data_IF_303129191312
#
_entry.id   IF_303129191312
#
_cell.length_a   1.000
_cell.length_b   1.000
_cell.length_c   1.000
_cell.angle_alpha   90.00
_cell.angle_beta   90.00
_cell.angle_gamma   90.00
#
_symmetry.space_group_name_H-M   'P 1'
#
loop_
_entity.id
_entity.type
_entity.pdbx_description
1 polymer ?
#
# COMPACT_ATOMS: atom_id res chain seq x y z
N UNK A 1 0.91 -36.01 30.08
CA UNK A 1 1.12 -34.54 29.87
C UNK A 1 0.47 -33.57 29.78
N UNK A 2 0.20 -33.34 30.49
CA UNK A 2 -0.17 -31.72 31.17
C UNK A 2 -0.12 -30.47 30.08
N UNK A 3 -1.21 -30.09 29.16
CA UNK A 3 -0.80 -29.17 28.05
C UNK A 3 -0.75 -27.69 29.42
N UNK A 4 0.63 -27.05 29.15
CA UNK A 4 0.85 -25.94 29.90
C UNK A 4 -0.63 -24.41 29.16
N UNK A 5 -1.27 -24.54 30.60
CA UNK A 5 -2.44 -23.66 30.23
C UNK A 5 -2.39 -22.20 29.73
N UNK A 6 -1.16 -21.76 30.15
CA UNK A 6 -0.49 -20.50 28.62
C UNK A 6 -0.54 -21.08 27.62
N UNK A 7 0.53 -22.05 27.22
CA UNK A 7 0.60 -22.35 25.51
C UNK A 7 -0.72 -22.34 24.98
N UNK A 8 -2.22 -23.05 25.84
CA UNK A 8 -3.50 -23.24 25.12
C UNK A 8 -3.84 -21.68 25.62
N UNK A 9 -3.89 -20.89 26.00
CA UNK A 9 -4.46 -19.57 26.21
C UNK A 9 -3.93 -18.77 25.10
N UNK A 10 -2.65 -18.53 25.19
CA UNK A 10 -1.96 -18.09 23.59
C UNK A 10 -2.35 -18.84 22.34
N UNK A 11 -2.44 -19.84 22.02
CA UNK A 11 -2.67 -20.52 20.80
C UNK A 11 -4.45 -20.11 20.51
N UNK A 12 -5.35 -20.01 21.49
CA UNK A 12 -6.96 -19.34 21.25
C UNK A 12 -6.54 -17.82 21.04
N UNK A 13 -5.65 -16.90 21.75
CA UNK A 13 -5.66 -15.54 20.92
C UNK A 13 -4.95 -15.41 20.15
N UNK A 14 -4.36 -16.40 19.56
CA UNK A 14 -3.69 -16.24 18.07
C UNK A 14 -4.75 -16.98 16.87
N UNK A 15 -6.16 -17.26 17.28
CA UNK A 15 -6.86 -18.00 16.45
C UNK A 15 -8.25 -17.28 15.93
N UNK A 16 -7.99 -15.88 16.99
CA UNK A 16 -9.00 -14.36 16.85
C UNK A 16 -8.61 -13.91 15.53
N UNK A 17 -9.59 -13.23 15.60
CA UNK A 17 -9.51 -12.18 14.35
C UNK A 17 -9.11 -11.01 14.08
N UNK A 18 -9.90 -10.18 14.96
CA UNK A 18 -8.81 -8.72 15.07
C UNK A 18 -8.32 -8.11 16.84
N UNK A 19 -8.23 -7.05 16.70
CA UNK A 19 -7.28 -6.74 17.76
C UNK A 19 -8.62 -6.59 19.02
N UNK A 20 -9.75 -6.00 19.04
CA UNK A 20 -10.65 -6.08 19.54
C UNK A 20 -11.04 -7.45 20.74
N UNK A 21 -11.14 -8.50 20.25
CA UNK A 21 -10.94 -9.81 20.39
C UNK A 21 -10.08 -9.95 21.16
N UNK A 22 -8.94 -9.91 20.98
CA UNK A 22 -7.29 -10.14 21.85
C UNK A 22 -7.51 -9.24 22.99
N UNK A 23 -8.00 -8.24 22.56
CA UNK A 23 -7.68 -7.03 23.96
C UNK A 23 -9.27 -7.64 25.13
N UNK A 24 -10.47 -7.54 24.05
CA UNK A 24 -11.52 -8.36 25.31
C UNK A 24 -11.07 -10.03 25.92
N UNK A 25 -10.37 -10.49 25.35
CA UNK A 25 -9.99 -11.78 26.03
C UNK A 25 -8.61 -11.59 26.84
N UNK A 26 -8.07 -10.63 27.09
CA UNK A 26 -7.11 -10.22 27.70
C UNK A 26 -7.54 -9.54 29.20
N UNK A 27 -8.67 -8.80 29.06
CA UNK A 27 -9.31 -8.26 30.06
C UNK A 27 -10.37 -9.38 31.17
N UNK A 28 -10.64 -10.99 30.44
CA UNK A 28 -11.09 -11.86 30.96
C UNK A 28 -10.89 -12.21 32.65
N UNK A 29 -9.87 -12.42 32.64
CA UNK A 29 -9.21 -12.63 33.43
C UNK A 29 -7.60 -12.86 33.91
N UNK A 30 -7.04 -12.29 34.67
CA UNK A 30 -5.09 -12.01 35.43
C UNK A 30 -4.35 -12.71 34.58
N UNK A 31 -4.85 -14.20 34.10
CA UNK A 31 -4.27 -15.46 33.76
C UNK A 31 -3.96 -15.12 31.83
N UNK A 32 -5.27 -14.88 31.65
CA UNK A 32 -5.43 -14.22 29.67
C UNK A 32 -4.49 -12.84 29.83
N UNK A 33 -4.76 -12.08 30.98
CA UNK A 33 -4.01 -10.51 30.85
C UNK A 33 -2.28 -11.03 30.91
N UNK A 34 -2.17 -11.86 31.75
CA UNK A 34 -0.46 -12.55 31.90
C UNK A 34 -0.32 -13.09 30.19
N UNK A 35 -0.79 -13.84 29.95
CA UNK A 35 -0.18 -14.30 28.74
C UNK A 35 -0.33 -13.24 27.72
N UNK A 36 -1.50 -12.41 27.50
CA UNK A 36 -1.26 -11.31 26.52
C UNK A 36 0.11 -10.53 26.42
N UNK A 37 -0.23 -10.14 28.32
CA UNK A 37 1.29 -9.16 28.39
C UNK A 37 2.53 -10.00 27.91
N UNK A 38 2.92 -11.49 28.24
CA UNK A 38 4.50 -12.39 27.35
C UNK A 38 3.74 -12.27 26.38
N UNK A 39 3.54 -11.94 25.44
CA UNK A 39 3.26 -12.31 23.96
C UNK A 39 2.58 -11.15 23.45
N UNK A 40 2.68 -9.75 23.56
CA UNK A 40 2.00 -9.09 23.72
C UNK A 40 1.77 -8.19 21.84
N UNK A 41 3.50 -8.11 21.84
CA UNK A 41 3.72 -8.04 20.29
C UNK A 41 3.50 -8.46 18.91
N UNK A 42 4.17 -9.95 19.52
CA UNK A 42 3.70 -10.97 18.77
C UNK A 42 2.25 -11.06 18.55
N UNK A 43 1.05 -10.81 19.20
CA UNK A 43 -0.49 -11.41 18.70
C UNK A 43 -0.69 -9.68 18.32
N UNK A 44 -0.42 -8.96 18.68
CA UNK A 44 -0.51 -7.35 17.85
C UNK A 44 -0.18 -7.60 16.29
N UNK A 45 1.02 -7.93 16.01
CA UNK A 45 1.72 -7.93 14.66
C UNK A 45 0.22 -9.35 13.93
N UNK A 46 0.29 -10.50 14.57
CA UNK A 46 -0.53 -11.37 14.06
C UNK A 46 -2.16 -10.80 13.29
N UNK A 47 -2.57 -10.03 14.48
CA UNK A 47 -3.75 -9.67 14.48
C UNK A 47 -3.66 -8.32 13.20
N UNK A 48 -3.15 -7.37 13.13
CA UNK A 48 -2.62 -6.94 12.38
C UNK A 48 -2.57 -7.41 10.87
N UNK A 49 -1.46 -8.14 10.81
CA UNK A 49 -1.73 -9.19 9.64
C UNK A 49 -2.93 -9.19 9.17
N UNK A 50 -3.90 -10.16 10.08
CA UNK A 50 -4.84 -11.09 9.53
C UNK A 50 -5.83 -9.75 9.14
N UNK A 51 -6.09 -9.03 9.77
CA UNK A 51 -7.07 -7.84 9.75
C UNK A 51 -6.61 -7.48 8.11
N UNK A 52 -5.60 -6.69 8.12
CA UNK A 52 -4.99 -6.47 6.83
C UNK A 52 -3.48 -6.50 6.64
N UNK A 53 -2.93 -7.37 5.63
CA UNK A 53 -1.63 -7.75 5.23
C UNK A 53 -1.23 -6.84 5.04
N UNK A 54 -1.63 -5.91 4.10
CA UNK A 54 -0.67 -4.85 3.48
C UNK A 54 -0.17 -3.54 4.35
N UNK A 55 -1.23 -3.37 5.39
CA UNK A 55 -1.08 -2.19 6.83
C UNK A 55 0.08 -3.12 7.67
N UNK A 56 0.06 -4.40 7.87
CA UNK A 56 0.98 -5.01 8.27
C UNK A 56 2.48 -4.43 7.93
N UNK A 57 2.84 -4.94 6.39
CA UNK A 57 3.77 -4.65 5.54
C UNK A 57 4.45 -3.66 5.32
N UNK A 58 3.45 -2.30 5.75
CA UNK A 58 3.94 -0.73 6.09
C UNK A 58 4.40 -0.57 7.07
N UNK A 59 3.95 -1.34 8.28
CA UNK A 59 4.58 -1.46 9.64
C UNK A 59 6.09 -1.64 9.85
N UNK A 60 5.74 -2.90 9.39
CA UNK A 60 6.97 -3.92 9.26
C UNK A 60 8.46 -2.98 8.66
N UNK A 61 8.47 -2.69 7.32
CA UNK A 61 8.90 -1.59 6.65
C UNK A 61 9.53 -0.36 7.43
N UNK A 62 8.20 0.46 7.66
CA UNK A 62 8.52 1.70 8.37
C UNK A 62 9.58 1.35 10.32
N UNK A 63 9.75 0.61 10.30
CA UNK A 63 10.12 0.13 11.77
C UNK A 63 11.86 -0.23 11.23
N UNK A 64 11.55 -1.05 10.17
CA UNK A 64 12.95 -1.25 9.49
C UNK A 64 13.96 -0.53 9.21
N UNK A 65 13.16 0.85 8.57
CA UNK A 65 13.89 1.84 8.12
C UNK A 65 14.06 2.65 9.45
N UNK A 66 13.47 3.27 10.35
CA UNK A 66 13.73 4.23 11.76
C UNK A 66 14.85 3.23 12.92
N UNK A 67 15.15 2.35 12.47
CA UNK A 67 16.39 1.28 13.48
C UNK A 67 15.66 2.02 15.35
N UNK A 68 13.98 1.68 15.18
CA UNK A 68 14.10 1.90 16.91
C UNK A 68 13.86 0.66 17.62
N UNK A 69 13.78 0.65 18.91
CA UNK A 69 13.29 -0.43 19.72
C UNK A 69 12.01 -0.41 19.52
N UNK A 70 11.16 -2.00 19.12
CA UNK A 70 10.12 -2.39 18.66
C UNK A 70 9.66 -2.76 19.62
N UNK A 71 8.25 -2.33 20.52
CA UNK A 71 7.58 -2.51 21.62
C UNK A 71 5.80 -2.58 21.22
N UNK A 72 5.37 -3.42 21.58
CA UNK A 72 3.76 -3.87 21.41
C UNK A 72 2.87 -1.85 21.13
N UNK A 73 3.56 -1.24 22.23
CA UNK A 73 2.75 -0.18 22.42
C UNK A 73 3.59 0.91 21.29
N UNK A 74 5.01 1.28 20.91
CA UNK A 74 5.11 1.73 19.95
C UNK A 74 4.37 1.17 18.06
N UNK A 75 4.55 0.26 18.33
CA UNK A 75 3.90 -0.49 17.19
C UNK A 75 2.43 -0.45 16.85
N UNK A 76 1.48 -0.52 17.90
CA UNK A 76 -0.10 -0.15 18.04
C UNK A 76 -0.37 1.28 18.07
N UNK A 77 0.59 2.62 18.32
CA UNK A 77 0.42 3.61 17.94
C UNK A 77 0.83 3.99 16.57
N UNK A 78 1.52 3.68 16.06
CA UNK A 78 1.94 3.60 14.67
C UNK A 78 0.99 3.32 13.73
N UNK A 79 0.20 1.77 14.10
CA UNK A 79 -1.06 1.27 12.97
C UNK A 79 -2.08 2.45 13.68
N UNK A 80 -2.14 2.93 14.68
CA UNK A 80 -3.27 3.86 15.13
C UNK A 80 -3.04 5.02 14.08
N UNK A 81 -2.37 6.10 14.22
CA UNK A 81 -1.57 6.96 12.97
C UNK A 81 -1.98 6.47 11.91
N UNK A 82 -1.24 5.68 11.24
CA UNK A 82 -1.50 5.39 9.99
C UNK A 82 -2.78 4.84 9.45
N UNK A 83 -3.96 4.45 10.21
CA UNK A 83 -5.42 4.69 10.43
C UNK A 83 -6.02 5.62 10.10
N UNK A 84 -5.46 6.69 10.89
CA UNK A 84 -5.98 7.92 10.94
C UNK A 84 -6.07 8.84 9.57
N UNK A 85 -4.43 8.63 9.06
CA UNK A 85 -4.12 9.22 7.84
C UNK A 85 -4.87 8.25 7.07
N UNK A 86 -5.28 7.37 6.64
CA UNK A 86 -6.17 6.59 5.44
C UNK A 86 -7.78 6.72 5.82
N UNK A 87 -7.89 6.68 7.24
CA UNK A 87 -9.61 7.82 7.37
C UNK A 87 -9.95 9.00 6.89
N UNK A 88 -8.56 9.87 6.80
CA UNK A 88 -8.80 11.17 6.40
C UNK A 88 -8.90 10.93 4.50
N UNK A 89 -7.90 10.40 4.31
CA UNK A 89 -7.48 9.99 2.89
C UNK A 89 -9.03 9.33 2.22
N UNK A 90 -9.92 8.79 2.76
CA UNK A 90 -11.43 8.29 2.09
C UNK A 90 -12.08 9.47 2.34
N UNK A 91 -12.16 10.46 3.17
CA UNK A 91 -12.99 11.46 3.47
C UNK A 91 -12.48 12.34 1.98
N UNK A 92 -11.53 13.11 1.68
CA UNK A 92 -11.09 13.25 0.71
C UNK A 92 -11.44 12.31 -0.30
N UNK A 93 -10.80 11.98 -0.88
CA UNK A 93 -11.44 10.92 -2.27
C UNK A 93 -12.60 10.90 -2.35
N UNK A 94 -13.54 10.72 -0.92
CA UNK A 94 -15.35 10.78 -1.06
C UNK A 94 -15.14 12.60 -1.72
N UNK A 95 -14.78 13.08 -0.95
CA UNK A 95 -15.17 14.96 -1.48
C UNK A 95 -14.95 15.03 -2.76
N UNK A 96 -13.84 14.84 -3.13
CA UNK A 96 -13.22 15.34 -4.44
C UNK A 96 -13.67 14.37 -5.46
N UNK A 97 -13.15 13.34 -5.18
CA UNK A 97 -13.61 12.42 -6.01
C UNK A 97 -14.94 11.68 -6.83
N UNK A 98 -16.03 12.44 -6.36
CA UNK A 98 -16.79 11.60 -6.39
C UNK A 98 -17.70 11.24 -7.36
N UNK A 99 -17.67 12.67 -8.64
CA UNK A 99 -17.98 12.32 -9.38
C UNK A 99 -17.94 11.74 -11.08
N UNK A 100 -16.57 10.74 -10.77
CA UNK A 100 -15.36 10.43 -11.28
C UNK A 100 -15.38 8.78 -11.16
N UNK A 101 -15.83 8.44 -9.81
CA UNK A 101 -15.48 7.07 -8.98
C UNK A 101 -16.91 6.48 -9.28
N UNK A 102 -16.55 5.38 -9.84
CA UNK A 102 -17.42 3.95 -10.05
C UNK A 102 -18.67 4.00 -8.86
N UNK A 103 -19.90 4.23 -9.27
CA UNK A 103 -21.06 3.86 -7.88
C UNK A 103 -20.54 2.36 -6.31
N UNK A 104 -20.27 1.78 -6.85
CA UNK A 104 -19.63 0.68 -6.19
C UNK A 104 -18.21 1.08 -4.94
N UNK A 105 -17.50 1.35 -6.28
CA UNK A 105 -16.17 2.53 -5.02
C UNK A 105 -16.78 3.50 -3.96
N UNK A 106 -17.85 3.94 -4.44
CA UNK A 106 -18.35 5.25 -3.55
C UNK A 106 -19.13 4.84 -2.03
N UNK A 107 -19.69 3.57 -2.86
CA UNK A 107 -20.18 2.68 -1.32
C UNK A 107 -19.56 2.26 -0.54
N UNK A 108 -18.13 1.71 -1.38
CA UNK A 108 -16.91 1.23 -0.64
C UNK A 108 -16.62 2.32 0.34
N UNK A 109 -15.95 3.21 -0.27
CA UNK A 109 -15.14 4.31 0.87
C UNK A 109 -16.15 4.70 1.86
N UNK A 110 -17.56 4.69 1.92
CA UNK A 110 -18.41 4.92 3.33
C UNK A 110 -18.50 3.85 4.01
N UNK A 111 -18.12 2.70 3.91
CA UNK A 111 -17.31 1.58 5.04
C UNK A 111 -18.93 0.88 5.14
N UNK A 112 -19.65 0.55 4.18
CA UNK A 112 -21.26 0.04 4.53
C UNK A 112 -20.80 -1.80 3.77
N UNK A 113 -19.80 -2.22 3.31
CA UNK A 113 -20.04 -3.30 2.40
C UNK A 113 -18.59 -4.43 2.68
N UNK A 114 -18.81 -4.98 2.73
CA UNK A 114 -17.71 -6.04 2.29
C UNK A 114 -15.94 -5.57 1.54
N UNK A 115 -16.85 -4.63 0.15
CA UNK A 115 -16.12 -3.99 -0.55
C UNK A 115 -14.78 -2.62 0.43
N UNK A 116 -15.59 -2.20 1.00
CA UNK A 116 -14.71 -0.88 2.26
C UNK A 116 -13.59 -1.59 2.30
N UNK A 117 -13.47 -3.17 2.57
CA UNK A 117 -12.14 -3.54 3.07
C UNK A 117 -11.10 -3.64 1.91
N UNK A 118 -11.35 -4.08 0.53
CA UNK A 118 -10.72 -4.16 -0.30
C UNK A 118 -9.99 -2.66 -0.74
N UNK A 119 -10.84 -1.98 -1.03
CA UNK A 119 -10.66 -0.04 -0.71
C UNK A 119 -9.52 0.26 0.24
N UNK A 120 -9.91 -0.35 1.49
CA UNK A 120 -8.59 0.25 2.70
C UNK A 120 -7.33 -0.54 2.24
N UNK A 121 -7.44 -2.03 1.73
CA UNK A 121 -6.31 -2.60 1.36
C UNK A 121 -5.85 -2.09 0.43
N UNK A 122 -6.07 -1.31 -0.72
CA UNK A 122 -5.93 -0.84 -1.69
C UNK A 122 -5.26 0.72 -1.09
N UNK A 123 -5.87 1.49 -0.47
CA UNK A 123 -4.77 2.34 0.14
C UNK A 123 -3.31 2.04 1.05
N UNK A 124 -3.83 0.75 2.17
CA UNK A 124 -2.59 0.35 2.20
C UNK A 124 -1.57 0.08 1.35
N UNK A 125 -2.16 -0.71 0.06
CA UNK A 125 -0.76 -0.90 -0.92
C UNK A 125 -0.34 -0.25 -1.40
N UNK A 126 -1.02 0.95 -1.60
CA UNK A 126 -0.83 2.39 -2.80
C UNK A 126 0.89 2.70 -1.49
N UNK A 127 -0.04 3.46 -0.37
CA UNK A 127 1.02 3.95 0.94
C UNK A 127 2.72 2.97 0.90
N UNK A 128 2.31 1.13 1.01
CA UNK A 128 3.53 0.68 1.00
C UNK A 128 4.36 0.82 -0.64
N UNK A 129 3.48 0.91 -1.70
CA UNK A 129 4.37 0.71 -2.79
C UNK A 129 5.01 2.42 -3.21
N UNK A 130 4.72 3.45 -2.43
CA UNK A 130 5.22 4.57 -2.38
C UNK A 130 6.44 4.77 -1.05
N UNK A 131 6.04 3.74 -0.39
CA UNK A 131 7.43 3.73 0.86
C UNK A 131 8.20 2.80 -0.26
N UNK A 132 8.40 2.00 -0.66
CA UNK A 132 9.26 1.28 -1.12
C UNK A 132 10.11 1.69 -2.24
N UNK A 133 8.79 2.28 -3.72
CA UNK A 133 9.68 3.04 -4.74
C UNK A 133 8.98 4.38 -4.97
N UNK A 134 8.81 5.01 -4.22
CA UNK A 134 8.31 6.56 -4.33
C UNK A 134 9.56 7.40 -4.34
N UNK A 135 9.22 8.80 -4.70
CA UNK A 135 10.40 9.23 -4.79
C UNK A 135 11.33 9.96 -3.98
N UNK A 136 12.26 9.93 -4.57
CA UNK A 136 13.66 9.47 -3.40
C UNK A 136 14.25 8.22 -2.45
N UNK A 137 13.28 7.86 -3.05
CA UNK A 137 13.85 6.21 -2.73
C UNK A 137 14.88 5.54 -3.83
N UNK A 138 15.02 5.93 -4.84
CA UNK A 138 16.20 5.44 -5.97
C UNK A 138 15.61 4.33 -7.07
N UNK A 139 14.41 4.40 -6.51
CA UNK A 139 14.14 2.74 -6.73
C UNK A 139 12.59 2.94 -7.53
N UNK A 140 12.44 4.00 -8.22
CA UNK A 140 11.55 5.03 -9.62
C UNK A 140 11.19 3.78 -10.81
N UNK A 141 12.54 3.85 -11.03
CA UNK A 141 12.89 3.23 -12.30
C UNK A 141 12.91 1.34 -12.27
N UNK A 142 12.90 0.89 -10.82
CA UNK A 142 13.14 -0.70 -10.46
C UNK A 142 12.07 -1.37 -10.97
N UNK A 143 11.60 -1.32 -12.48
CA UNK A 143 10.10 -1.86 -13.28
C UNK A 143 10.13 -3.22 -13.08
N UNK A 144 11.44 -4.15 -12.54
CA UNK A 144 11.61 -5.64 -12.05
C UNK A 144 10.98 -5.76 -10.76
N UNK A 145 11.38 -4.65 -9.92
CA UNK A 145 11.25 -4.94 -8.22
C UNK A 145 9.93 -4.48 -8.11
N UNK A 146 8.77 -3.30 -8.71
CA UNK A 146 7.57 -3.52 -9.01
C UNK A 146 7.10 -4.32 -9.09
N UNK A 147 7.06 -4.78 -10.20
CA UNK A 147 6.38 -6.25 -11.04
C UNK A 147 6.30 -7.54 -9.70
N UNK A 148 8.15 -7.53 -9.36
CA UNK A 148 8.04 -8.74 -8.16
C UNK A 148 7.08 -8.48 -7.00
N UNK A 149 7.18 -7.18 -6.40
CA UNK A 149 5.94 -6.79 -5.62
C UNK A 149 4.77 -7.11 -5.56
N UNK A 150 4.20 -6.84 -6.81
CA UNK A 150 2.71 -6.82 -7.27
C UNK A 150 2.29 -8.42 -7.33
N UNK A 151 3.26 -8.94 -7.55
CA UNK A 151 3.42 -10.92 -7.68
C UNK A 151 3.77 -11.33 -6.50
N UNK A 152 3.69 -10.66 -5.15
CA UNK A 152 3.38 -11.07 -4.02
C UNK A 152 5.08 -11.39 -3.69
N UNK A 153 6.50 -11.40 -4.32
CA UNK A 153 7.52 -11.97 -4.14
C UNK A 153 7.84 -13.14 -4.82
N UNK A 154 6.59 -13.58 -5.99
CA UNK A 154 6.92 -14.55 -6.69
C UNK A 154 7.59 -14.03 -7.95
N UNK A 155 8.66 -15.10 -8.30
CA UNK A 155 9.24 -14.82 -9.88
C UNK A 155 8.60 -15.56 -10.59
N UNK A 156 7.62 -15.39 -11.63
CA UNK A 156 7.13 -16.11 -12.46
C UNK A 156 8.19 -17.12 -13.67
N UNK A 157 9.64 -16.39 -13.23
CA UNK A 157 10.63 -17.13 -14.23
C UNK A 157 12.11 -17.04 -13.81
N UNK A 158 12.61 -17.31 -12.82
CA UNK A 158 13.85 -17.82 -13.15
C UNK A 158 14.14 -19.19 -11.93
N UNK A 159 14.39 -19.85 -12.64
CA UNK A 159 15.42 -21.04 -11.23
C UNK A 159 16.56 -20.72 -11.27
N UNK A 160 17.01 -20.89 -9.74
CA UNK A 160 17.76 -20.76 -9.11
C UNK A 160 19.59 -20.44 -9.86
N UNK A 161 19.86 -19.07 -10.36
CA UNK A 161 20.69 -18.84 -10.73
C UNK A 161 21.43 -17.65 -10.53
N UNK A 162 22.59 -18.34 -9.15
CA UNK A 162 23.13 -17.63 -9.01
C UNK A 162 24.15 -16.92 -10.03
N UNK A 163 24.79 -15.52 -10.02
CA UNK A 163 26.28 -15.32 -10.51
C UNK A 163 26.14 -14.29 -11.50
N UNK A 164 26.06 -13.57 -11.48
CA UNK A 164 26.69 -12.27 -11.88
C UNK A 164 26.31 -11.52 -13.64
N UNK A 165 25.38 -10.64 -13.50
CA UNK A 165 25.53 -9.65 -14.51
C UNK A 165 25.58 -8.33 -13.53
N UNK A 166 27.18 -7.77 -14.16
CA UNK A 166 27.25 -6.30 -12.89
C UNK A 166 26.05 -4.80 -13.75
N UNK A 167 25.21 -4.40 -13.14
CA UNK A 167 24.67 -3.09 -13.70
C UNK A 167 23.23 -3.32 -12.96
N UNK A 168 22.23 -2.18 -12.21
CA UNK A 168 21.60 -1.97 -11.63
C UNK A 168 20.79 -2.85 -10.36
N UNK A 169 20.61 -2.20 -9.70
CA UNK A 169 20.24 -2.50 -8.38
C UNK A 169 18.46 -3.61 -7.94
N UNK A 170 18.46 -4.05 -8.42
CA UNK A 170 17.46 -5.37 -8.67
C UNK A 170 17.83 -6.16 -7.18
N UNK A 171 16.33 -5.53 -6.16
CA UNK A 171 16.83 -6.36 -4.88
C UNK A 171 17.29 -8.03 -4.98
N UNK A 172 18.68 -8.02 -4.81
CA UNK A 172 19.27 -9.53 -4.43
C UNK A 172 18.58 -9.95 -3.37
N UNK A 173 18.29 -9.73 -2.85
CA UNK A 173 17.84 -10.20 -1.46
C UNK A 173 16.37 -9.03 -1.08
N UNK A 174 15.47 -9.40 -1.30
CA UNK A 174 14.61 -8.38 -0.57
C UNK A 174 14.22 -8.73 0.97
N UNK A 175 14.00 -7.57 2.10
CA UNK A 175 13.33 -8.04 3.25
C UNK A 175 12.40 -9.19 3.25
N UNK A 176 12.31 -9.94 4.14
CA UNK A 176 11.06 -11.06 4.73
C UNK A 176 9.84 -10.42 4.39
N UNK A 177 9.91 -9.17 4.41
CA UNK A 177 8.25 -8.63 4.99
C UNK A 177 8.07 -7.74 3.48
N UNK A 178 8.77 -7.68 2.77
CA UNK A 178 8.40 -7.26 1.42
C UNK A 178 7.82 -8.03 0.59
N UNK A 179 6.79 -7.28 0.12
CA UNK A 179 5.54 -8.11 -0.84
C UNK A 179 4.44 -9.39 0.03
N UNK A 180 4.64 -9.52 1.43
CA UNK A 180 3.96 -10.59 1.89
C UNK A 180 2.96 -9.87 2.33
N UNK A 181 2.42 -8.58 2.47
CA UNK A 181 0.77 -7.93 2.46
C UNK A 181 0.22 -8.33 1.06
N UNK A 182 0.62 -8.83 -0.53
CA UNK A 182 -0.07 -9.33 -0.66
C UNK A 182 -0.12 -10.38 -0.93
N UNK A 183 0.04 -11.36 -0.33
CA UNK A 183 -0.44 -12.83 -0.56
C UNK A 183 -0.34 -13.89 -0.95
N UNK A 184 1.10 -13.52 -1.80
CA UNK A 184 1.35 -14.30 -3.21
C UNK A 184 0.97 -14.03 -4.26
N UNK A 185 0.33 -12.34 -4.36
CA UNK A 185 -0.19 -11.93 -5.36
C UNK A 185 -1.23 -11.24 -5.85
N UNK A 186 -1.27 -10.05 -5.78
CA UNK A 186 -2.16 -9.45 -6.30
C UNK A 186 -3.46 -9.74 -7.46
N UNK A 187 -4.77 -9.78 -7.48
CA UNK A 187 -5.54 -10.07 -8.41
C UNK A 187 -5.90 -9.15 -9.00
N UNK A 188 -6.51 -9.51 -10.26
CA UNK A 188 -7.17 -7.96 -10.92
C UNK A 188 -8.24 -7.38 -10.26
N UNK A 189 -8.52 -7.53 -9.61
CA UNK A 189 -9.71 -6.70 -8.69
C UNK A 189 -8.75 -5.76 -7.79
N UNK A 190 -8.11 -6.62 -7.10
CA UNK A 190 -7.36 -5.62 -6.27
C UNK A 190 -6.46 -4.71 -7.28
N UNK A 191 -5.77 -5.01 -8.48
CA UNK A 191 -5.00 -4.01 -9.12
C UNK A 191 -5.71 -2.69 -10.04
N UNK A 192 -6.95 -2.95 -10.06
CA UNK A 192 -8.56 -2.28 -10.60
C UNK A 192 -8.91 -0.99 -9.24
N UNK A 193 -8.93 -1.44 -8.11
CA UNK A 193 -8.92 -0.90 -7.40
C UNK A 193 -7.88 0.11 -6.83
N UNK A 194 -6.32 -0.53 -6.47
CA UNK A 194 -5.38 0.03 -6.51
C UNK A 194 -5.46 1.35 -7.57
N UNK A 195 -5.82 1.04 -9.00
CA UNK A 195 -5.80 1.87 -10.27
C UNK A 195 -6.76 2.86 -10.13
N UNK A 196 -8.18 2.96 -9.65
CA UNK A 196 -8.84 3.88 -9.09
C UNK A 196 -8.65 4.75 -8.72
N UNK A 197 -8.20 4.20 -6.65
CA UNK A 197 -7.78 5.21 -6.10
C UNK A 197 -6.45 6.07 -6.78
N UNK A 198 -5.20 5.47 -7.43
CA UNK A 198 -4.16 6.26 -8.02
C UNK A 198 -5.21 7.63 -8.27
N UNK A 199 -5.98 7.07 -9.52
CA UNK A 199 -6.72 8.12 -10.55
C UNK A 199 -6.85 9.18 -9.62
N UNK A 200 -7.76 8.96 -8.56
CA UNK A 200 -8.55 9.91 -7.73
C UNK A 200 -7.28 10.66 -6.74
N UNK A 201 -6.53 10.36 -6.42
CA UNK A 201 -5.16 11.15 -5.91
C UNK A 201 -4.48 11.87 -6.88
N UNK A 202 -4.13 11.26 -7.92
CA UNK A 202 -3.54 11.94 -9.09
C UNK A 202 -4.52 13.25 -9.04
N UNK A 203 -5.38 12.55 -9.34
CA UNK A 203 -6.56 14.32 -9.86
C UNK A 203 -6.64 15.33 -8.93
N UNK A 204 -6.76 14.55 -7.32
CA UNK A 204 -6.57 15.43 -6.29
C UNK A 204 -5.09 16.84 -6.21
N UNK A 205 -3.97 15.89 -6.58
CA UNK A 205 -2.54 16.45 -6.42
C UNK A 205 -2.83 17.22 -7.85
N UNK A 206 -3.25 17.22 -9.26
CA UNK A 206 -3.35 17.71 -10.25
C UNK A 206 -4.00 19.19 -10.01
N UNK A 207 -5.70 19.06 -9.33
CA UNK A 207 -6.38 20.40 -8.73
C UNK A 207 -5.73 21.24 -7.85
N UNK A 208 -5.07 20.41 -6.83
CA UNK A 208 -4.11 21.24 -6.01
C UNK A 208 -2.98 22.12 -6.67
N UNK A 209 -2.24 21.60 -7.38
CA UNK A 209 -0.87 22.35 -8.40
C UNK A 209 -1.18 23.05 -8.57
N UNK A 210 -2.47 22.85 -9.78
CA UNK A 210 -3.25 23.97 -10.62
C UNK A 210 -3.72 25.10 -9.60
N UNK A 211 -4.17 24.87 -8.46
CA UNK A 211 -4.62 26.18 -7.64
C UNK A 211 -3.36 26.76 -6.70
N UNK A 212 -2.38 25.99 -6.65
CA UNK A 212 -0.94 26.67 -6.07
C UNK A 212 -0.54 27.64 -7.00
N UNK A 213 -0.19 27.10 -8.58
CA UNK A 213 -0.09 27.62 -9.79
C UNK A 213 -1.10 28.70 -9.46
N UNK A 214 -1.71 29.40 -9.19
CA UNK A 214 -2.92 30.77 -9.42
C UNK A 214 -2.90 31.22 -7.77
N UNK A 215 -1.88 30.66 -6.36
CA UNK A 215 -2.02 31.38 -5.81
C UNK A 215 0.08 31.59 -5.00
N UNK A 216 0.02 32.61 -6.22
CA UNK A 216 1.85 32.49 -5.42
C UNK A 216 1.46 32.97 -4.00
N UNK A 217 2.20 32.42 -3.17
CA UNK A 217 2.28 32.78 -1.57
C UNK A 217 1.46 31.95 -0.49
N UNK A 218 2.34 31.36 -0.06
CA UNK A 218 1.73 30.45 1.03
C UNK A 218 1.44 29.40 1.18
N UNK A 219 2.36 27.91 1.60
CA UNK A 219 1.98 27.24 2.44
C UNK A 219 3.51 26.57 2.83
N UNK A 220 4.13 26.78 3.77
CA UNK A 220 5.28 26.80 3.79
C UNK A 220 5.25 25.49 5.40
N UNK A 221 3.89 24.73 5.59
CA UNK A 221 4.04 24.12 7.14
C UNK A 221 2.58 22.96 7.24
N UNK A 222 2.69 22.55 6.20
CA UNK A 222 1.31 21.15 6.30
C UNK A 222 2.23 19.81 6.24
N UNK A 223 2.16 19.09 7.14
CA UNK A 223 2.09 17.76 7.26
C UNK A 223 2.07 16.66 6.25
N UNK A 224 1.02 17.32 5.28
CA UNK A 224 0.37 16.64 4.25
C UNK A 224 1.17 16.73 2.97
N UNK A 225 2.04 17.69 2.89
CA UNK A 225 2.91 18.28 1.49
C UNK A 225 3.80 17.39 1.76
N UNK A 226 4.71 16.51 2.17
CA UNK A 226 5.21 15.34 2.01
C UNK A 226 4.91 13.73 1.52
N UNK A 227 3.24 13.58 1.99
CA UNK A 227 2.31 12.79 1.01
C UNK A 227 2.61 12.87 -0.34
N UNK A 228 2.02 14.53 -0.45
CA UNK A 228 1.52 14.64 -1.92
C UNK A 228 2.53 14.85 -2.61
N UNK A 229 3.77 15.18 -2.71
CA UNK A 229 4.97 16.04 -3.09
C UNK A 229 5.69 14.46 -3.54
N UNK A 230 5.51 13.57 -3.18
CA UNK A 230 6.40 12.35 -3.96
C UNK A 230 5.46 11.38 -4.79
N UNK A 231 4.06 11.88 -4.76
CA UNK A 231 3.60 11.03 -5.63
C UNK A 231 3.24 11.35 -7.07
N UNK A 232 3.47 12.85 -6.90
CA UNK A 232 3.10 13.21 -8.93
C UNK A 232 4.17 12.57 -9.59
N UNK A 233 5.52 12.20 -9.75
CA UNK A 233 6.08 11.35 -10.31
C UNK A 233 6.10 10.06 -10.63
N UNK A 234 5.54 9.67 -9.62
CA UNK A 234 5.53 7.60 -9.46
C UNK A 234 4.43 7.58 -10.14
N UNK A 235 3.07 8.32 -9.56
CA UNK A 235 1.27 8.22 -10.42
C UNK A 235 2.07 7.85 -11.89
N UNK A 236 2.96 8.55 -12.78
CA UNK A 236 2.56 8.36 -14.03
C UNK A 236 3.65 7.26 -14.08
N UNK A 237 4.67 6.47 -13.61
CA UNK A 237 5.04 5.27 -14.15
C UNK A 237 4.06 4.55 -13.63
N UNK A 238 3.50 4.21 -12.96
CA UNK A 238 2.49 3.09 -12.34
C UNK A 238 1.53 2.75 -13.19
N UNK A 239 0.85 3.96 -13.85
CA UNK A 239 -0.38 3.44 -14.76
C UNK A 239 0.51 2.86 -15.55
N UNK A 240 1.85 2.55 -16.26
CA UNK A 240 2.06 1.89 -17.44
C UNK A 240 2.39 0.18 -16.76
N UNK A 241 3.18 0.00 -15.48
CA UNK A 241 3.03 -1.14 -14.97
C UNK A 241 1.91 -2.09 -14.60
N UNK A 242 0.66 -1.30 -14.05
CA UNK A 242 -0.14 -1.92 -13.94
C UNK A 242 -1.07 -1.64 -15.01
N UNK A 243 -0.99 -1.19 -15.94
CA UNK A 243 -1.74 -1.67 -17.42
C UNK A 243 -1.43 -2.99 -18.10
N UNK A 244 0.63 -3.10 -17.56
CA UNK A 244 1.02 -4.06 -18.27
C UNK A 244 0.58 -5.05 -18.05
N UNK A 245 0.36 -5.22 -16.70
CA UNK A 245 -0.17 -6.61 -15.96
C UNK A 245 -1.89 -6.77 -16.20
N UNK A 246 -2.71 -5.56 -16.48
CA UNK A 246 -3.93 -5.57 -16.92
C UNK A 246 -4.08 -6.25 -18.57
N UNK A 247 -3.29 -6.01 -19.25
CA UNK A 247 -3.44 -5.91 -20.71
C UNK A 247 -4.08 -5.09 -21.41
N UNK A 248 -3.76 -3.54 -20.72
CA UNK A 248 -4.48 -2.75 -21.18
C UNK A 248 -3.12 -1.55 -22.02
N UNK A 249 -3.58 -1.02 -23.40
CA UNK A 249 -2.59 -0.65 -23.97
C UNK A 249 -1.00 0.06 -23.25
N UNK A 250 -0.14 0.10 -23.65
CA UNK A 250 1.47 0.85 -23.39
C UNK A 250 1.46 2.09 -23.46
N UNK A 251 1.27 2.72 -21.94
CA UNK A 251 1.61 4.06 -22.39
C UNK A 251 3.25 4.84 -22.18
N UNK A 252 3.72 4.59 -23.46
CA UNK A 252 5.21 5.25 -23.82
C UNK A 252 5.58 6.82 -23.34
N UNK A 253 6.44 6.64 -22.21
CA UNK A 253 6.83 7.94 -21.95
C UNK A 253 8.36 7.97 -21.86
N UNK A 254 9.25 8.22 -22.83
CA UNK A 254 10.47 8.78 -22.71
C UNK A 254 10.42 10.54 -23.25
N UNK A 255 11.42 11.44 -22.82
CA UNK A 255 12.66 11.65 -22.16
C UNK A 255 12.49 12.92 -21.61
N UNK A 256 13.62 13.57 -20.75
CA UNK A 256 13.93 14.61 -19.84
C UNK A 256 14.03 15.82 -20.75
N UNK A 257 14.03 16.66 -19.81
CA UNK A 257 14.50 18.30 -20.65
C UNK A 257 14.69 19.19 -19.28
N UNK A 258 16.01 19.76 -19.75
CA UNK A 258 17.60 20.40 -18.57
C UNK A 258 16.42 21.80 -17.73
N UNK A 259 15.50 21.36 -17.21
CA UNK A 259 14.75 22.89 -16.80
C UNK A 259 13.96 22.33 -15.45
N UNK A 260 13.69 21.27 -15.09
CA UNK A 260 13.59 20.89 -13.67
C UNK A 260 11.98 21.01 -13.37
N UNK A 261 10.78 20.93 -14.92
CA UNK A 261 9.70 21.38 -14.57
C UNK A 261 8.77 20.38 -15.58
N UNK A 262 7.98 19.25 -15.18
CA UNK A 262 7.25 18.41 -16.13
C UNK A 262 6.21 18.88 -16.27
N UNK A 263 6.24 18.93 -17.62
CA UNK A 263 4.79 19.22 -18.34
C UNK A 263 4.19 18.21 -19.58
N UNK A 264 3.43 17.58 -18.98
CA UNK A 264 2.74 16.44 -20.07
C UNK A 264 1.73 17.05 -20.52
N UNK A 265 2.35 16.88 -22.32
CA UNK A 265 1.03 17.17 -23.38
C UNK A 265 0.19 16.31 -23.67
N UNK A 266 -0.66 15.86 -23.94
CA UNK A 266 -1.66 14.95 -24.20
C UNK A 266 -1.83 13.59 -24.18
N UNK A 267 -2.42 12.59 -23.33
CA UNK A 267 -2.96 11.49 -24.04
C UNK A 267 -3.90 11.09 -24.70
N UNK A 268 -3.53 10.57 -26.15
CA UNK A 268 -4.45 10.13 -27.20
C UNK A 268 -4.98 8.67 -27.03
N UNK A 269 -6.23 8.13 -26.71
CA UNK A 269 -6.64 6.81 -26.56
C UNK A 269 -7.13 6.14 -27.93
N UNK A 270 -6.61 5.17 -28.09
CA UNK A 270 -6.68 4.29 -29.11
C UNK A 270 -7.61 3.01 -29.22
N UNK A 271 -8.46 3.28 -29.53
CA UNK A 271 -10.17 2.25 -29.58
C UNK A 271 -9.74 1.15 -29.45
N UNK A 272 -10.32 -0.06 -29.45
CA UNK A 272 -10.67 -1.27 -29.41
C UNK A 272 -10.18 -1.83 -30.96
N UNK A 273 -9.37 -3.24 -30.62
CA UNK A 273 -9.16 -3.97 -32.11
C UNK A 273 -10.61 -5.21 -31.46
N UNK A 274 -11.53 -4.28 -32.11
CA UNK A 274 -12.92 -5.12 -32.18
C UNK A 274 -12.22 -6.96 -32.46
N UNK A 275 -12.37 -7.68 -31.54
CA UNK A 275 -12.24 -9.29 -32.01
C UNK A 275 -13.70 -9.82 -32.26
N UNK A 276 -14.40 -9.35 -33.08
CA UNK A 276 -15.45 -9.82 -33.91
C UNK A 276 -15.05 -11.03 -34.75
N UNK A 277 -15.36 -12.18 -34.98
CA UNK A 277 -15.35 -12.99 -36.03
C UNK A 277 -15.08 -12.78 -37.12
N UNK A 278 -14.25 -13.34 -37.88
CA UNK A 278 -14.57 -14.25 -39.33
C UNK A 278 -13.28 -14.26 -39.88
#
# INVERSE_FOLDING_TARGET
MWVDNDYVIFQIMRFLENLEDVFSMALLNSKAYHVFKKHELILIKSMIFKMSPPAWELQEITFSEMNTELTATSYLQNYQRSLFVIIELKVFILCQCANFLPRKTLFALTGQDEESENIDRALWRIWVFCQIFGCGKNREGDINGQILWLNGGQSPAVPALVENVGGVDGLTMPPHEFATGNCGGLTKSDLSNMATIWLCLRRMLEDSYDQQLKTEDKFQNDEYAGLFSCCVDVIYLQTDVVSRKLDIISVNIWSTNNSGYYLIRQCTVIREVDNSHK
#
